data_IF_927741449072
#
_entry.id   IF_927741449072
#
_cell.length_a   1.000
_cell.length_b   1.000
_cell.length_c   1.000
_cell.angle_alpha   90.00
_cell.angle_beta   90.00
_cell.angle_gamma   90.00
#
_symmetry.space_group_name_H-M   'P 1'
#
loop_
_entity.id
_entity.type
_entity.pdbx_description
1 polymer ?
#
# COMPACT_ATOMS: atom_id res chain seq x y z
N UNK A 1 14.28 -67.11 -10.15
CA UNK A 1 14.17 -65.25 -10.03
C UNK A 1 14.81 -64.80 -10.17
N UNK A 2 14.85 -63.64 -11.77
CA UNK A 2 15.89 -62.69 -12.00
C UNK A 2 15.77 -61.56 -11.86
N UNK A 3 16.88 -61.15 -11.02
CA UNK A 3 16.73 -59.83 -10.91
C UNK A 3 16.98 -58.61 -11.69
N UNK A 4 16.10 -58.11 -12.28
CA UNK A 4 16.25 -56.94 -13.17
C UNK A 4 17.26 -55.86 -12.21
N UNK A 5 18.31 -55.59 -12.09
CA UNK A 5 19.30 -54.34 -11.94
C UNK A 5 18.40 -52.97 -13.08
N UNK A 6 18.13 -52.28 -12.00
CA UNK A 6 17.85 -51.12 -13.42
C UNK A 6 19.12 -50.44 -13.29
N UNK A 7 19.54 -50.20 -14.32
CA UNK A 7 20.89 -49.33 -14.44
C UNK A 7 20.09 -47.56 -13.82
N UNK A 8 20.83 -47.30 -13.05
CA UNK A 8 20.89 -45.65 -12.31
C UNK A 8 21.47 -45.00 -13.59
N UNK A 9 20.44 -44.30 -14.47
CA UNK A 9 20.53 -42.91 -15.47
C UNK A 9 21.03 -41.78 -14.57
N UNK A 10 21.64 -41.59 -14.23
CA UNK A 10 22.07 -40.19 -13.67
C UNK A 10 22.46 -39.01 -14.88
N UNK A 11 22.21 -37.99 -14.16
CA UNK A 11 21.77 -36.31 -15.05
C UNK A 11 23.52 -36.69 -15.58
N UNK A 12 23.50 -35.73 -17.05
CA UNK A 12 24.72 -35.29 -17.30
C UNK A 12 25.22 -33.92 -16.82
N UNK A 13 26.58 -33.71 -16.82
CA UNK A 13 26.94 -32.58 -16.62
C UNK A 13 26.61 -31.24 -17.43
N UNK A 14 26.61 -32.16 -18.42
CA UNK A 14 25.96 -30.83 -19.70
C UNK A 14 24.24 -30.59 -19.76
N UNK A 15 23.33 -31.65 -19.49
CA UNK A 15 21.76 -31.29 -19.05
C UNK A 15 22.22 -30.46 -17.81
N UNK A 16 23.19 -30.72 -16.60
CA UNK A 16 22.56 -29.58 -15.40
C UNK A 16 22.88 -28.17 -15.80
N UNK A 17 24.10 -28.02 -16.59
CA UNK A 17 24.38 -26.56 -16.84
C UNK A 17 23.31 -26.02 -17.72
N UNK A 18 23.02 -26.45 -19.41
CA UNK A 18 21.79 -25.93 -19.69
C UNK A 18 20.18 -25.63 -19.05
N UNK A 19 19.96 -26.68 -17.78
CA UNK A 19 19.19 -26.33 -16.81
C UNK A 19 19.13 -25.34 -15.74
N UNK A 20 20.60 -25.11 -15.60
CA UNK A 20 21.22 -24.07 -14.69
C UNK A 20 21.21 -22.55 -15.95
N UNK A 21 21.85 -22.38 -16.96
CA UNK A 21 21.30 -21.48 -17.68
C UNK A 21 19.64 -20.94 -18.47
N UNK A 22 18.80 -22.09 -18.64
CA UNK A 22 17.51 -21.49 -18.59
C UNK A 22 16.83 -21.01 -17.29
N UNK A 23 17.18 -21.74 -15.88
CA UNK A 23 16.47 -21.10 -15.19
C UNK A 23 17.07 -19.38 -14.62
N UNK A 24 18.36 -19.37 -15.03
CA UNK A 24 19.27 -18.09 -14.82
C UNK A 24 18.22 -17.14 -16.00
N UNK A 25 17.82 -16.69 -17.19
CA UNK A 25 17.32 -16.53 -17.89
C UNK A 25 16.03 -16.03 -17.31
N UNK A 26 15.13 -17.08 -17.04
CA UNK A 26 14.03 -17.17 -16.23
C UNK A 26 13.36 -16.37 -14.73
N UNK A 27 14.90 -16.05 -14.26
CA UNK A 27 14.82 -15.65 -12.80
C UNK A 27 15.32 -14.37 -13.38
N UNK A 28 15.72 -14.04 -14.09
CA UNK A 28 16.09 -12.51 -14.23
C UNK A 28 14.83 -11.76 -14.97
N UNK A 29 14.01 -12.47 -15.19
CA UNK A 29 12.49 -12.04 -15.43
C UNK A 29 11.94 -11.53 -14.35
N UNK A 30 11.75 -13.01 -13.75
CA UNK A 30 10.39 -13.47 -13.00
C UNK A 30 11.05 -12.40 -11.20
N UNK A 31 12.21 -12.46 -11.12
CA UNK A 31 12.44 -11.96 -9.55
C UNK A 31 11.69 -10.78 -9.34
N UNK A 32 12.65 -9.66 -10.58
CA UNK A 32 11.71 -8.46 -10.33
C UNK A 32 10.55 -8.21 -10.48
N UNK A 33 9.39 -8.85 -10.94
CA UNK A 33 7.90 -9.15 -11.23
C UNK A 33 7.60 -9.87 -9.75
N UNK A 34 8.20 -10.49 -8.85
CA UNK A 34 7.83 -11.24 -7.65
C UNK A 34 7.97 -10.14 -6.76
N UNK A 35 9.03 -9.50 -6.65
CA UNK A 35 9.49 -8.43 -5.78
C UNK A 35 8.11 -7.38 -5.91
N UNK A 36 7.79 -6.89 -7.18
CA UNK A 36 6.60 -5.95 -7.16
C UNK A 36 5.70 -6.46 -6.86
N UNK A 37 4.56 -7.88 -6.95
CA UNK A 37 3.75 -8.41 -6.42
C UNK A 37 4.19 -8.63 -5.04
N UNK A 38 4.91 -8.82 -4.12
CA UNK A 38 4.98 -8.87 -2.78
C UNK A 38 4.99 -7.59 -2.34
N UNK A 39 5.84 -6.52 -2.72
CA UNK A 39 5.47 -5.36 -2.44
C UNK A 39 4.14 -4.55 -2.29
N UNK A 40 3.88 -4.95 -3.39
CA UNK A 40 1.95 -4.96 -3.62
C UNK A 40 1.09 -5.17 -2.71
N UNK A 41 1.37 -6.54 -2.53
CA UNK A 41 0.77 -6.94 -1.23
C UNK A 41 0.89 -6.27 0.16
N UNK A 42 2.19 -6.17 0.27
CA UNK A 42 2.78 -5.34 1.48
C UNK A 42 1.79 -4.32 1.29
N UNK A 43 2.14 -3.34 0.48
CA UNK A 43 1.05 -1.87 -0.08
C UNK A 43 -0.06 -2.28 0.55
N UNK A 44 -0.94 -3.25 0.28
CA UNK A 44 -2.85 -3.28 1.15
C UNK A 44 -2.93 -3.18 2.29
N UNK A 45 -1.40 -2.90 3.21
CA UNK A 45 -2.10 -3.37 4.93
C UNK A 45 -1.68 -1.76 4.78
N UNK A 46 -1.14 -0.66 3.62
CA UNK A 46 -1.39 1.05 4.31
C UNK A 46 -3.00 0.73 3.70
N UNK A 47 -3.44 0.18 2.98
CA UNK A 47 -4.73 0.54 2.74
C UNK A 47 -5.91 -0.12 3.81
N UNK A 48 -5.52 -0.94 4.54
CA UNK A 48 -6.08 -1.63 5.61
C UNK A 48 -6.23 -0.31 6.83
N UNK A 49 -5.00 0.15 6.78
CA UNK A 49 -4.80 0.95 8.01
C UNK A 49 -5.42 2.51 8.25
N UNK A 50 -5.97 2.88 6.38
CA UNK A 50 -6.84 3.62 6.03
C UNK A 50 -8.26 3.49 6.16
N UNK A 51 -8.44 2.11 6.36
CA UNK A 51 -10.07 1.87 6.35
C UNK A 51 -10.82 2.09 8.12
N UNK A 52 -10.29 2.31 9.17
CA UNK A 52 -10.42 2.63 9.79
C UNK A 52 -11.12 4.57 10.06
N UNK A 53 -10.31 5.16 9.67
CA UNK A 53 -10.34 6.54 9.51
C UNK A 53 -11.46 6.85 8.05
N UNK A 54 -11.44 6.22 6.93
CA UNK A 54 -11.98 6.01 6.47
C UNK A 54 -13.70 6.07 6.60
N UNK A 55 -14.10 4.93 7.35
CA UNK A 55 -15.53 4.47 7.99
C UNK A 55 -15.91 5.62 8.99
N UNK A 56 -15.25 6.06 9.70
CA UNK A 56 -15.11 7.43 11.00
C UNK A 56 -15.46 8.66 9.92
N UNK A 57 -14.59 8.98 9.10
CA UNK A 57 -15.40 9.99 7.64
C UNK A 57 -16.26 10.50 7.72
N UNK A 58 -16.57 9.18 7.02
CA UNK A 58 -17.93 8.64 6.03
C UNK A 58 -19.17 8.88 7.24
N UNK A 59 -19.09 8.77 8.43
CA UNK A 59 -20.30 8.82 9.63
C UNK A 59 -20.19 10.64 10.00
N UNK A 60 -18.74 11.31 10.32
CA UNK A 60 -18.95 12.45 10.16
C UNK A 60 -19.69 13.53 9.36
N UNK A 61 -18.83 13.09 8.04
CA UNK A 61 -19.73 14.28 6.90
C UNK A 61 -20.74 13.42 6.79
N UNK A 62 -22.03 12.53 6.76
CA UNK A 62 -23.31 12.57 7.32
C UNK A 62 -23.88 13.21 8.10
N UNK A 63 -23.22 13.86 9.40
CA UNK A 63 -24.14 14.00 10.66
C UNK A 63 -23.18 15.96 10.74
N UNK A 64 -22.43 16.25 9.75
CA UNK A 64 -21.99 17.79 9.66
C UNK A 64 -20.99 18.38 10.97
N UNK A 65 -20.01 16.83 10.77
CA UNK A 65 -19.39 17.22 12.45
C UNK A 65 -17.58 17.41 11.27
N UNK A 66 -16.84 17.86 11.93
CA UNK A 66 -15.42 17.91 11.54
C UNK A 66 -14.63 16.22 12.01
N UNK A 67 -13.95 15.63 10.93
CA UNK A 67 -13.26 14.47 10.55
C UNK A 67 -11.83 15.12 11.34
N UNK A 68 -11.56 15.92 12.11
CA UNK A 68 -10.80 15.69 12.58
C UNK A 68 -9.66 14.75 13.75
N UNK A 69 -10.95 14.62 14.47
CA UNK A 69 -11.03 13.12 15.52
C UNK A 69 -11.12 11.86 14.80
N UNK A 70 -10.60 11.62 13.97
CA UNK A 70 -10.88 10.35 12.73
C UNK A 70 -9.92 9.63 12.95
N UNK A 71 -8.58 10.82 13.23
CA UNK A 71 -7.01 10.02 12.66
C UNK A 71 -7.04 8.26 13.72
N UNK A 72 -6.54 7.46 12.91
CA UNK A 72 -6.43 6.19 14.00
C UNK A 72 -5.27 5.74 14.39
N UNK A 73 -4.35 7.18 14.54
CA UNK A 73 -3.18 7.45 15.38
C UNK A 73 -1.64 7.19 15.08
N UNK A 74 -0.90 8.26 15.27
CA UNK A 74 0.19 7.63 15.74
C UNK A 74 0.04 6.72 17.06
N UNK A 75 0.89 5.07 16.92
CA UNK A 75 1.29 4.68 18.37
C UNK A 75 2.10 5.98 19.22
N UNK A 76 1.31 5.88 20.20
CA UNK A 76 1.84 6.71 21.40
C UNK A 76 2.35 5.80 22.38
N UNK A 77 3.19 5.63 23.15
CA UNK A 77 3.85 4.45 24.16
C UNK A 77 3.75 5.55 25.30
N UNK A 78 3.63 6.97 25.37
CA UNK A 78 3.10 7.88 26.31
C UNK A 78 3.85 8.90 26.08
N UNK A 79 3.85 10.29 27.00
CA UNK A 79 4.25 11.70 26.50
C UNK A 79 6.13 11.82 26.36
N UNK A 80 6.41 12.21 24.94
CA UNK A 80 7.43 12.14 24.29
C UNK A 80 8.10 11.40 23.34
N UNK A 81 7.33 10.67 23.19
CA UNK A 81 7.46 9.81 21.79
C UNK A 81 7.43 9.76 19.89
N UNK A 82 9.08 10.02 19.67
CA UNK A 82 9.29 10.20 18.29
C UNK A 82 7.78 9.17 17.40
N UNK A 83 7.32 9.08 17.11
CA UNK A 83 5.82 8.87 16.34
C UNK A 83 6.58 7.26 16.16
N UNK A 84 6.25 6.63 16.62
CA UNK A 84 6.18 4.65 16.81
C UNK A 84 5.59 4.54 15.96
N UNK A 85 5.70 3.32 14.76
CA UNK A 85 5.38 2.44 13.77
C UNK A 85 4.28 2.14 14.61
N UNK A 86 3.09 2.08 13.58
CA UNK A 86 1.91 1.17 13.88
C UNK A 86 1.74 0.12 13.53
N UNK A 87 2.71 -0.76 12.63
CA UNK A 87 3.12 -1.44 12.03
C UNK A 87 4.34 -1.97 11.65
N UNK A 88 4.25 -3.25 10.93
CA UNK A 88 5.53 -3.39 10.15
C UNK A 88 5.74 -2.50 9.17
N UNK A 89 5.09 -2.09 8.84
CA UNK A 89 4.96 -1.27 7.40
C UNK A 89 4.21 -0.15 7.31
N UNK A 90 3.34 0.21 8.28
CA UNK A 90 2.76 1.21 8.31
C UNK A 90 3.11 2.12 9.59
N UNK A 91 4.29 3.09 9.13
CA UNK A 91 4.58 4.87 9.89
C UNK A 91 3.63 5.00 10.90
N UNK A 92 2.56 5.90 10.26
CA UNK A 92 1.31 6.90 10.18
C UNK A 92 0.25 6.86 10.24
N UNK A 93 -0.60 6.92 10.16
CA UNK A 93 -1.97 6.94 9.57
C UNK A 93 -2.08 8.80 10.23
N UNK A 94 -3.27 9.60 9.65
CA UNK A 94 -3.66 10.81 9.70
C UNK A 94 -4.67 11.49 8.73
N UNK A 95 -5.25 12.11 9.77
CA UNK A 95 -6.05 12.86 9.06
C UNK A 95 -6.11 14.24 8.63
N UNK A 96 -6.63 14.86 8.08
CA UNK A 96 -6.74 16.40 8.09
C UNK A 96 -8.20 16.87 8.57
N UNK A 97 -7.78 18.42 8.40
CA UNK A 97 -9.61 19.38 8.88
C UNK A 97 -11.08 18.67 7.61
N UNK A 98 -10.35 18.90 6.22
CA UNK A 98 -10.86 18.24 5.08
C UNK A 98 -11.40 16.72 4.71
N UNK A 99 -11.23 15.77 6.07
CA UNK A 99 -11.02 14.42 5.72
C UNK A 99 -10.39 13.89 5.10
N UNK A 100 -8.90 14.35 4.12
CA UNK A 100 -8.02 13.48 3.55
C UNK A 100 -7.40 12.95 4.72
N UNK A 101 -7.40 11.45 4.24
CA UNK A 101 -6.18 10.74 4.89
C UNK A 101 -5.39 10.39 4.26
N UNK A 102 -4.06 10.18 5.19
CA UNK A 102 -2.49 10.01 4.99
C UNK A 102 -1.76 8.88 5.52
N UNK A 103 -1.27 8.25 4.83
CA UNK A 103 -0.76 7.19 5.04
C UNK A 103 0.58 6.82 4.67
N UNK A 104 1.64 6.82 5.68
CA UNK A 104 2.91 6.77 5.02
C UNK A 104 3.99 5.09 5.54
N UNK A 105 4.09 5.06 4.98
CA UNK A 105 5.10 3.50 4.65
C UNK A 105 6.41 3.53 5.44
N UNK A 106 6.56 2.23 6.04
CA UNK A 106 8.16 2.24 6.47
C UNK A 106 8.29 0.58 6.50
N UNK A 107 9.69 0.35 6.48
CA UNK A 107 10.36 -0.64 6.06
C UNK A 107 10.55 -1.16 4.79
N UNK A 108 9.74 -2.11 4.19
CA UNK A 108 10.10 -2.41 3.25
C UNK A 108 9.09 -1.34 2.33
N UNK A 109 8.03 -0.65 2.86
CA UNK A 109 7.15 0.41 2.19
C UNK A 109 7.76 1.35 2.58
N UNK A 110 9.24 2.21 2.95
CA UNK A 110 9.43 2.89 2.89
C UNK A 110 9.25 3.96 2.12
N UNK A 111 9.28 5.44 2.36
CA UNK A 111 8.76 6.37 0.89
C UNK A 111 7.66 5.84 -0.02
N UNK A 112 7.05 4.66 0.37
CA UNK A 112 5.16 4.95 -0.59
C UNK A 112 4.32 5.76 0.89
N UNK A 113 3.88 6.35 -0.30
CA UNK A 113 2.92 7.17 0.59
C UNK A 113 1.37 7.49 0.10
N UNK A 114 0.17 6.61 0.91
CA UNK A 114 -0.86 6.86 0.02
C UNK A 114 -2.42 7.55 0.57
N UNK A 115 -2.64 8.28 0.08
CA UNK A 115 -3.67 9.58 0.59
C UNK A 115 -5.17 9.07 -0.39
N UNK A 116 -5.80 9.28 0.28
CA UNK A 116 -7.12 8.92 -0.16
C UNK A 116 -8.12 10.17 0.15
N UNK A 117 -8.64 10.77 -0.67
CA UNK A 117 -9.42 12.00 -0.54
C UNK A 117 -10.62 11.57 -0.68
N UNK A 118 -11.91 12.25 -0.20
CA UNK A 118 -13.19 11.89 -0.01
C UNK A 118 -13.43 13.06 -1.22
N UNK A 119 -14.60 13.13 -1.96
CA UNK A 119 -15.02 13.45 -2.70
C UNK A 119 -16.37 14.06 -2.20
N UNK A 120 -16.83 15.25 -2.63
CA UNK A 120 -18.32 15.71 -2.67
C UNK A 120 -19.05 15.36 -4.09
N UNK A 121 -18.60 15.60 -5.05
CA UNK A 121 -19.08 15.16 -6.69
C UNK A 121 -17.60 14.67 -6.58
N UNK A 122 -17.92 14.24 -8.39
CA UNK A 122 -16.98 13.62 -9.24
C UNK A 122 -15.98 15.03 -9.67
N UNK A 123 -14.88 14.69 -9.46
CA UNK A 123 -13.61 14.98 -9.49
C UNK A 123 -13.83 16.71 -8.66
N UNK A 124 -14.44 16.55 -7.35
CA UNK A 124 -14.47 17.89 -6.51
C UNK A 124 -14.45 17.11 -4.60
N UNK A 125 -13.07 17.69 -4.48
CA UNK A 125 -12.72 17.34 -3.27
C UNK A 125 -13.75 17.83 -2.08
N UNK A 126 -13.87 17.18 -1.30
CA UNK A 126 -14.38 17.87 0.09
C UNK A 126 -13.95 18.83 0.63
N UNK A 127 -14.70 19.89 1.37
CA UNK A 127 -13.72 20.81 1.98
C UNK A 127 -14.83 20.93 3.36
N UNK A 128 -14.08 21.99 3.93
CA UNK A 128 -14.96 22.06 5.15
C UNK A 128 -15.88 22.44 5.02
N UNK A 129 -16.79 23.45 4.72
CA UNK A 129 -17.95 23.66 4.54
C UNK A 129 -18.78 22.81 3.94
N UNK A 130 -18.65 21.72 3.32
CA UNK A 130 -18.85 20.18 2.58
C UNK A 130 -19.14 19.26 4.21
N UNK A 131 -18.56 19.56 5.13
CA UNK A 131 -18.46 19.03 6.55
C UNK A 131 -19.27 19.65 7.69
N UNK A 132 -19.27 20.94 7.43
CA UNK A 132 -20.10 21.99 8.31
C UNK A 132 -21.57 21.59 8.01
N UNK A 133 -22.05 21.38 7.18
CA UNK A 133 -23.09 21.19 6.34
C UNK A 133 -23.91 19.95 6.48
N UNK A 134 -23.10 19.21 6.42
CA UNK A 134 -23.14 17.49 5.81
C UNK A 134 -23.51 17.25 4.67
N UNK A 135 -23.01 15.98 4.53
CA UNK A 135 -22.71 15.65 2.91
C UNK A 135 -22.67 14.07 2.91
N UNK A 136 -22.85 13.27 1.85
CA UNK A 136 -22.66 12.00 1.62
C UNK A 136 -21.44 11.61 0.54
N UNK A 137 -20.35 11.18 1.12
CA UNK A 137 -19.18 11.05 0.51
C UNK A 137 -19.47 10.43 -1.15
N UNK A 138 -19.30 11.15 -1.90
CA UNK A 138 -19.41 11.12 -3.54
C UNK A 138 -19.03 9.60 -4.33
N UNK A 139 -17.29 9.93 -3.92
CA UNK A 139 -16.37 8.76 -3.90
C UNK A 139 -14.92 8.94 -3.49
N UNK A 140 -14.10 7.62 -3.28
CA UNK A 140 -12.89 7.89 -2.31
C UNK A 140 -11.45 7.96 -3.37
N UNK A 141 -11.02 9.17 -3.41
CA UNK A 141 -9.88 8.99 -4.78
C UNK A 141 -8.91 8.57 -4.23
N UNK A 142 -7.95 8.14 -4.27
CA UNK A 142 -6.61 6.91 -4.07
C UNK A 142 -6.01 7.51 -4.93
N UNK A 143 -4.60 8.17 -4.27
CA UNK A 143 -3.14 8.37 -4.53
C UNK A 143 -2.17 8.14 -3.94
N UNK A 144 -1.13 8.23 -4.54
CA UNK A 144 -0.20 7.46 -3.92
C UNK A 144 1.27 8.42 -4.59
N UNK A 145 2.53 8.29 -3.81
CA UNK A 145 3.86 8.95 -3.88
C UNK A 145 4.68 7.81 -3.71
N UNK A 146 5.73 7.52 -4.55
CA UNK A 146 6.53 6.59 -4.38
C UNK A 146 8.01 7.95 -4.81
N UNK A 147 8.83 7.49 -3.09
CA UNK A 147 10.46 8.36 -3.04
C UNK A 147 11.23 7.28 -3.50
N UNK A 148 12.47 7.90 -3.35
CA UNK A 148 13.70 6.76 -3.80
C UNK A 148 13.71 5.63 -3.53
N UNK A 149 12.79 4.90 -2.55
CA UNK A 149 13.27 3.30 -2.14
C UNK A 149 11.75 2.41 -2.85
N UNK A 150 10.53 3.38 -3.31
CA UNK A 150 9.21 2.98 -3.46
C UNK A 150 9.27 3.04 -5.01
N UNK A 151 8.55 2.30 -5.25
CA UNK A 151 8.02 2.15 -7.16
C UNK A 151 6.28 2.88 -6.92
N UNK A 152 6.13 3.52 -8.08
CA UNK A 152 4.82 3.39 -8.05
C UNK A 152 4.34 2.02 -8.34
N UNK A 153 5.09 0.95 -8.93
CA UNK A 153 3.82 -0.10 -9.31
C UNK A 153 3.81 -1.11 -8.18
N UNK A 154 4.38 -0.51 -6.93
CA UNK A 154 3.99 -1.26 -5.74
C UNK A 154 2.66 -0.56 -4.77
N UNK A 155 2.29 0.63 -5.65
CA UNK A 155 0.74 1.16 -5.45
C UNK A 155 -0.46 -0.07 -5.34
N UNK A 156 -1.68 -0.20 -4.82
CA UNK A 156 -2.76 -0.71 -4.66
C UNK A 156 -3.16 -0.91 -6.27
N UNK A 157 -4.02 -1.61 -6.82
CA UNK A 157 -4.46 -1.23 -8.14
C UNK A 157 -5.83 -0.09 -7.68
N UNK A 158 -6.30 0.01 -6.74
CA UNK A 158 -7.30 1.33 -6.35
C UNK A 158 -6.85 2.58 -6.03
N UNK A 159 -5.32 2.57 -5.94
CA UNK A 159 -4.63 3.95 -6.27
C UNK A 159 -4.16 4.56 -7.32
N UNK A 160 -4.12 5.82 -8.15
CA UNK A 160 -3.29 5.90 -8.73
C UNK A 160 -1.98 6.71 -8.31
N UNK A 161 -0.83 7.28 -9.43
CA UNK A 161 0.45 8.05 -8.80
C UNK A 161 -0.07 9.28 -8.41
N UNK A 162 0.30 10.19 -7.91
CA UNK A 162 0.02 11.47 -7.85
C UNK A 162 0.67 12.60 -8.70
N UNK A 163 -0.23 12.70 -9.66
CA UNK A 163 0.53 14.35 -10.32
C UNK A 163 1.18 15.15 -9.44
N UNK A 164 2.24 15.01 -9.13
CA UNK A 164 2.71 15.89 -9.30
C UNK A 164 2.96 17.46 -10.10
N UNK A 165 1.68 18.15 -9.70
CA UNK A 165 1.25 19.41 -10.79
C UNK A 165 2.75 19.96 -10.91
N UNK A 166 2.56 20.38 -12.06
CA UNK A 166 3.79 21.34 -12.79
C UNK A 166 3.04 22.84 -13.08
#
# INVERSE_FOLDING_TARGET
MKTMTQKQQGFTLIELMIVVAIIGILAAVALPAYQDYTARAKASELMLAASTARTCISEKAQIGKSPDDCDAGTLSTGTGDTATSLTKYVKQVSVSAVGVITVIGQGDMKDLTITLTPQSASSTPADADDFAKGFTIFEWVCTGTAGTDAKASWLPSSCTVATTGT
#
